data_IF_655939930935
#
_entry.id   IF_655939930935
#
_cell.length_a   1.000
_cell.length_b   1.000
_cell.length_c   1.000
_cell.angle_alpha   90.00
_cell.angle_beta   90.00
_cell.angle_gamma   90.00
#
_symmetry.space_group_name_H-M   'P 1'
#
loop_
_entity.id
_entity.type
_entity.pdbx_description
1 polymer ?
#
# COMPACT_ATOMS: atom_id res chain seq x y z
N UNK A 1 -1.30 31.89 3.96
CA UNK A 1 -1.69 31.96 5.24
C UNK A 1 -0.62 31.39 6.19
N UNK A 2 0.03 32.07 6.74
CA UNK A 2 1.32 31.27 7.37
C UNK A 2 1.05 30.32 8.50
N UNK A 3 1.63 29.00 8.50
CA UNK A 3 1.41 27.85 9.56
C UNK A 3 3.20 28.58 10.47
N UNK A 4 2.88 28.24 11.60
CA UNK A 4 3.92 27.90 12.41
C UNK A 4 5.07 27.10 11.30
N UNK A 5 6.55 27.35 10.83
CA UNK A 5 7.22 26.54 10.31
C UNK A 5 7.42 24.97 11.11
N UNK A 6 6.97 24.55 12.18
CA UNK A 6 6.76 23.79 12.92
C UNK A 6 6.01 22.54 12.25
N UNK A 7 4.98 23.40 12.06
CA UNK A 7 4.07 22.45 11.31
C UNK A 7 3.70 21.99 10.05
N UNK A 8 4.79 23.05 9.45
CA UNK A 8 5.13 22.73 7.54
C UNK A 8 5.80 21.84 7.28
N UNK A 9 6.56 21.30 8.16
CA UNK A 9 7.34 19.86 7.88
C UNK A 9 6.73 18.61 7.68
N UNK A 10 5.74 18.26 8.32
CA UNK A 10 5.39 17.45 8.68
C UNK A 10 4.11 16.96 7.74
N UNK A 11 3.99 15.86 7.22
CA UNK A 11 2.78 15.34 6.43
C UNK A 11 1.70 14.84 7.21
N UNK A 12 0.25 14.60 6.52
CA UNK A 12 -0.93 15.02 7.21
C UNK A 12 -1.71 14.28 6.84
N UNK A 13 -3.13 13.81 7.62
CA UNK A 13 -4.41 13.33 7.12
C UNK A 13 -5.71 14.21 7.14
N UNK A 14 -6.23 14.66 6.65
CA UNK A 14 -7.52 15.28 7.16
C UNK A 14 -8.08 14.33 7.76
N UNK A 15 -9.04 14.61 8.77
CA UNK A 15 -10.35 14.33 8.92
C UNK A 15 -11.31 15.55 9.23
N UNK A 16 -12.62 14.28 8.14
CA UNK A 16 -13.89 15.45 8.10
C UNK A 16 -15.10 14.26 8.76
N UNK A 17 -16.05 14.87 9.72
CA UNK A 17 -16.57 14.47 10.30
C UNK A 17 -18.26 15.11 9.37
N UNK A 18 -18.90 14.45 8.74
CA UNK A 18 -20.06 14.81 7.75
C UNK A 18 -21.62 14.29 9.37
N UNK A 19 -21.10 13.81 9.90
CA UNK A 19 -22.18 14.11 11.26
C UNK A 19 -22.24 14.27 12.89
N UNK A 20 -22.65 13.82 13.75
CA UNK A 20 -22.90 13.94 15.39
C UNK A 20 -21.37 13.86 15.67
N UNK A 21 -20.42 12.34 15.16
CA UNK A 21 -19.37 12.32 15.22
C UNK A 21 -18.63 13.30 15.09
N UNK A 22 -17.47 13.42 16.11
CA UNK A 22 -16.67 14.72 15.74
C UNK A 22 -15.36 14.14 15.39
N UNK A 23 -14.69 15.17 14.38
CA UNK A 23 -13.52 14.06 13.73
C UNK A 23 -12.60 14.38 15.07
N UNK A 24 -12.57 15.48 16.08
CA UNK A 24 -11.62 14.66 17.58
C UNK A 24 -11.82 13.76 17.95
N UNK A 25 -13.38 13.23 17.89
CA UNK A 25 -13.17 11.74 18.44
C UNK A 25 -12.87 10.81 17.74
N UNK A 26 -12.81 10.88 16.61
CA UNK A 26 -11.98 9.88 15.62
C UNK A 26 -10.47 9.73 15.67
N UNK A 27 -10.19 11.20 16.14
CA UNK A 27 -8.50 11.54 16.47
C UNK A 27 -8.65 10.76 17.42
N UNK A 28 -8.79 10.40 18.76
CA UNK A 28 -8.87 10.05 19.86
C UNK A 28 -8.40 8.40 19.54
N UNK A 29 -9.15 7.90 18.93
CA UNK A 29 -9.88 6.78 18.23
C UNK A 29 -8.23 5.96 17.47
N UNK A 30 -7.86 6.84 16.71
CA UNK A 30 -6.21 6.51 16.13
C UNK A 30 -5.30 6.58 16.93
N UNK A 31 -5.23 8.08 17.66
CA UNK A 31 -4.28 7.81 18.78
C UNK A 31 -4.30 6.99 19.48
N UNK A 32 -5.30 6.08 19.91
CA UNK A 32 -5.45 4.95 21.06
C UNK A 32 -5.63 5.86 22.65
N UNK A 33 -6.26 7.00 22.45
CA UNK A 33 -6.18 7.73 23.85
C UNK A 33 -7.52 8.56 24.71
N UNK A 34 -7.92 8.70 25.29
CA UNK A 34 -8.80 9.10 26.18
C UNK A 34 -9.05 10.50 25.93
N UNK A 35 -8.27 11.23 25.86
CA UNK A 35 -8.43 12.58 25.55
C UNK A 35 -7.35 12.86 24.77
N UNK A 36 -7.66 13.75 23.61
CA UNK A 36 -6.20 14.55 22.99
C UNK A 36 -5.46 15.61 23.40
N UNK A 37 -4.46 15.35 22.88
CA UNK A 37 -3.15 15.89 23.68
C UNK A 37 -3.64 17.62 23.14
N UNK A 38 -2.83 18.55 23.63
CA UNK A 38 -2.30 20.22 22.74
C UNK A 38 -2.17 19.76 21.76
N UNK A 39 -3.06 21.06 21.02
CA UNK A 39 -3.00 20.93 19.25
C UNK A 39 -1.72 21.38 19.12
N UNK A 40 -1.06 20.83 18.30
CA UNK A 40 0.44 21.33 17.64
C UNK A 40 0.25 22.45 16.48
N UNK A 41 -1.21 22.21 16.22
CA UNK A 41 -1.52 23.41 14.98
C UNK A 41 -3.07 23.58 15.06
N UNK A 42 -3.29 25.23 15.45
CA UNK A 42 -5.10 25.45 15.62
C UNK A 42 -5.27 26.80 14.47
N UNK A 43 -5.91 26.87 13.89
CA UNK A 43 -6.81 27.82 13.54
C UNK A 43 -8.27 27.30 12.89
N UNK A 44 -9.05 28.88 12.89
CA UNK A 44 -10.31 28.95 13.14
C UNK A 44 -11.15 27.93 12.71
N UNK A 45 -11.01 26.86 11.36
CA UNK A 45 -11.44 25.92 11.18
C UNK A 45 -10.55 24.71 11.52
N UNK A 46 -9.56 24.38 11.76
CA UNK A 46 -8.61 23.48 11.83
C UNK A 46 -8.03 22.95 13.48
N UNK A 47 -8.05 21.78 13.61
CA UNK A 47 -7.19 21.66 14.83
C UNK A 47 -6.32 20.36 14.21
N UNK A 48 -4.80 20.44 14.40
CA UNK A 48 -3.55 19.65 14.42
C UNK A 48 -3.22 18.96 15.54
N UNK A 49 -3.15 17.15 15.29
CA UNK A 49 -2.23 16.87 16.24
C UNK A 49 -1.95 15.78 15.69
N UNK A 50 -0.04 15.65 16.40
CA UNK A 50 0.82 14.89 16.41
C UNK A 50 0.72 13.95 16.35
N UNK A 51 0.62 12.61 15.57
CA UNK A 51 0.41 11.50 15.81
C UNK A 51 1.92 10.94 15.35
N UNK A 52 2.77 9.78 16.24
CA UNK A 52 3.94 9.31 16.18
C UNK A 52 3.63 7.28 16.34
N UNK A 53 3.95 6.83 15.06
CA UNK A 53 3.60 5.31 15.34
C UNK A 53 4.77 4.52 14.68
N UNK A 54 4.97 2.91 15.07
CA UNK A 54 5.97 2.33 14.55
C UNK A 54 4.91 0.94 14.30
N UNK A 55 5.64 0.83 13.51
CA UNK A 55 5.07 -0.69 12.18
C UNK A 55 6.34 -1.64 13.20
N UNK A 56 6.53 -2.90 12.89
CA UNK A 56 7.82 -3.75 12.64
C UNK A 56 9.04 -3.70 11.73
N UNK A 57 8.54 -2.34 10.82
CA UNK A 57 9.47 -2.47 9.72
C UNK A 57 10.33 -0.91 9.60
N UNK A 58 9.51 0.32 10.59
CA UNK A 58 9.21 1.50 10.35
C UNK A 58 9.44 2.59 11.52
N UNK A 59 9.28 3.69 11.97
CA UNK A 59 8.49 4.56 12.52
C UNK A 59 8.38 5.70 11.81
N UNK A 60 7.34 6.31 12.02
CA UNK A 60 7.31 7.63 11.48
C UNK A 60 6.18 8.55 12.19
N UNK A 61 6.20 10.08 12.19
CA UNK A 61 5.37 10.94 12.75
C UNK A 61 4.39 11.64 11.63
N UNK A 62 3.04 11.68 11.87
CA UNK A 62 2.18 12.39 11.12
C UNK A 62 0.90 13.92 11.69
N UNK A 63 0.62 14.23 11.20
CA UNK A 63 -0.53 15.15 11.84
C UNK A 63 -1.61 15.05 11.20
N UNK A 64 -3.11 14.66 12.36
CA UNK A 64 -4.23 14.38 12.40
C UNK A 64 -4.45 15.87 12.15
N UNK A 65 -5.56 16.11 11.35
CA UNK A 65 -6.05 17.20 11.00
C UNK A 65 -7.82 17.24 11.60
N UNK A 66 -8.27 17.42 12.58
CA UNK A 66 -9.67 18.00 12.50
C UNK A 66 -10.27 19.16 11.77
N UNK A 67 -10.81 19.03 10.46
CA UNK A 67 -11.55 20.11 9.79
C UNK A 67 -13.03 20.06 9.87
N UNK A 68 -13.49 21.17 10.75
CA UNK A 68 -14.56 21.16 11.05
C UNK A 68 -16.42 22.37 10.13
N UNK A 69 -14.91 22.83 9.10
CA UNK A 69 -15.84 24.14 8.47
C UNK A 69 -15.14 24.00 7.01
N UNK A 70 -15.91 24.05 6.03
CA UNK A 70 -15.59 24.28 4.93
C UNK A 70 -15.15 25.39 4.73
N UNK A 71 -13.64 25.56 4.58
CA UNK A 71 -13.31 26.61 3.62
C UNK A 71 -11.67 26.40 2.81
N UNK A 72 -11.46 27.04 1.93
CA UNK A 72 -10.45 27.30 1.36
C UNK A 72 -9.06 26.25 1.85
N UNK A 73 -8.26 25.64 1.58
CA UNK A 73 -7.19 24.77 1.97
C UNK A 73 -5.92 25.93 1.36
N UNK A 74 -4.75 26.20 2.25
CA UNK A 74 -3.71 26.81 1.57
C UNK A 74 -3.34 25.67 0.65
N UNK A 75 -2.51 26.61 -0.33
CA UNK A 75 -2.10 25.49 -1.14
C UNK A 75 -1.03 24.85 -0.81
N UNK A 76 0.06 25.58 0.52
CA UNK A 76 1.06 23.99 1.10
C UNK A 76 0.62 23.12 2.02
N UNK A 77 -0.22 23.85 2.48
CA UNK A 77 -0.91 22.45 3.67
C UNK A 77 -1.44 21.66 2.54
N UNK A 78 -2.27 21.97 1.14
CA UNK A 78 -2.86 20.59 0.36
C UNK A 78 -1.87 20.18 -0.24
N UNK A 79 -0.51 20.28 -0.12
CA UNK A 79 0.79 19.30 -0.71
C UNK A 79 1.17 18.71 0.07
N UNK A 80 1.03 19.26 1.80
CA UNK A 80 1.52 18.54 3.03
C UNK A 80 0.16 17.22 3.22
N UNK A 81 -0.96 17.16 2.68
CA UNK A 81 -1.72 16.32 3.21
C UNK A 81 -1.55 15.19 2.38
N UNK A 82 -1.38 13.68 2.55
CA UNK A 82 -1.29 12.74 2.08
C UNK A 82 -2.47 11.50 2.49
N UNK A 83 -3.12 11.78 2.87
CA UNK A 83 -4.60 11.02 3.42
C UNK A 83 -5.77 12.07 3.64
N UNK A 84 -6.82 11.23 2.96
CA UNK A 84 -8.52 12.02 3.47
C UNK A 84 -9.19 10.85 4.57
N UNK A 85 -9.79 11.08 5.37
CA UNK A 85 -10.62 10.16 6.14
C UNK A 85 -12.18 11.08 6.06
N UNK A 86 -12.74 10.68 5.42
CA UNK A 86 -14.82 10.93 5.43
C UNK A 86 -15.05 10.32 6.78
N UNK A 87 -16.23 11.04 7.83
CA UNK A 87 -17.07 10.03 8.44
C UNK A 87 -18.39 10.34 7.82
N UNK A 88 -19.15 9.70 7.86
CA UNK A 88 -20.65 9.72 7.45
C UNK A 88 -21.41 8.50 8.03
N UNK A 89 -23.05 9.42 8.53
CA UNK A 89 -23.92 8.37 8.97
C UNK A 89 -24.65 7.71 8.00
N UNK A 90 -24.34 6.20 7.56
CA UNK A 90 -25.09 5.59 6.42
C UNK A 90 -26.34 5.56 6.69
N UNK A 91 -27.14 6.06 7.55
CA UNK A 91 -28.97 5.94 7.74
C UNK A 91 -29.11 7.49 7.44
N UNK A 92 -28.29 8.31 7.06
CA UNK A 92 -28.41 9.87 7.09
C UNK A 92 -27.75 10.11 5.56
N UNK A 93 -29.34 10.47 4.53
CA UNK A 93 -28.88 11.25 2.86
C UNK A 93 -27.81 12.27 3.39
N UNK A 94 -28.16 13.27 4.09
CA UNK A 94 -28.11 14.72 4.17
C UNK A 94 -26.23 14.57 4.93
N UNK A 95 -26.10 13.60 5.42
CA UNK A 95 -24.50 13.28 5.82
C UNK A 95 -24.30 12.70 4.58
N UNK A 96 -24.02 11.78 3.96
CA UNK A 96 -23.23 11.36 2.67
C UNK A 96 -23.59 12.52 1.33
N UNK A 97 -24.52 13.41 1.42
CA UNK A 97 -24.74 14.63 0.56
C UNK A 97 -23.79 15.83 1.18
N UNK A 98 -23.46 16.07 2.32
CA UNK A 98 -22.47 16.66 2.68
C UNK A 98 -20.87 16.25 2.62
N UNK A 99 -20.21 14.49 2.47
CA UNK A 99 -19.19 14.16 1.97
C UNK A 99 -19.54 14.50 0.78
N UNK A 100 -20.28 15.06 -0.10
CA UNK A 100 -20.19 14.84 -1.96
C UNK A 100 -19.45 16.51 -2.05
N UNK A 101 -20.53 17.07 -1.09
CA UNK A 101 -19.62 18.86 -0.87
C UNK A 101 -18.74 19.22 -0.70
N UNK A 102 -17.73 18.56 -0.18
CA UNK A 102 -16.41 18.10 0.40
C UNK A 102 -15.56 18.08 -0.71
N UNK A 103 -15.89 17.08 -1.73
CA UNK A 103 -15.36 16.85 -2.58
C UNK A 103 -14.55 18.21 -3.64
N UNK A 104 -15.31 19.19 -4.00
CA UNK A 104 -14.81 20.58 -4.56
C UNK A 104 -13.75 21.27 -3.45
N UNK A 105 -13.76 20.49 -2.45
CA UNK A 105 -12.42 21.98 -1.38
C UNK A 105 -11.77 20.76 -1.45
N UNK A 106 -11.54 20.01 -1.23
CA UNK A 106 -10.52 18.60 -1.35
C UNK A 106 -10.10 18.67 -2.76
N UNK A 107 -10.28 18.84 -3.83
CA UNK A 107 -10.00 19.07 -5.19
C UNK A 107 -8.24 18.73 -5.66
N UNK A 108 -7.73 20.09 -4.86
CA UNK A 108 -6.35 20.18 -4.65
C UNK A 108 -5.46 19.13 -3.75
N UNK A 109 -5.80 18.59 -3.42
CA UNK A 109 -5.20 17.50 -2.15
C UNK A 109 -5.13 16.28 -2.86
N UNK A 110 -3.90 16.22 -3.19
CA UNK A 110 -3.52 14.44 -3.74
C UNK A 110 -3.57 13.62 -2.80
N UNK A 111 -4.31 13.31 -2.25
CA UNK A 111 -4.31 12.31 -1.22
C UNK A 111 -4.59 10.72 -1.91
N UNK A 112 -2.78 10.13 -1.61
CA UNK A 112 -3.33 8.37 -1.78
C UNK A 112 -4.23 7.70 -0.68
N UNK A 113 -4.23 8.47 -0.07
CA UNK A 113 -4.57 7.18 1.28
C UNK A 113 -6.34 7.44 1.30
N UNK A 114 -7.52 7.76 0.60
CA UNK A 114 -8.66 8.02 0.48
C UNK A 114 -9.90 7.01 1.64
N UNK A 115 -10.14 7.53 2.59
CA UNK A 115 -11.06 6.19 3.74
C UNK A 115 -12.34 7.19 3.87
N UNK A 116 -13.63 5.90 3.46
CA UNK A 116 -14.67 6.61 3.52
C UNK A 116 -15.63 6.08 5.04
N UNK A 117 -15.42 5.74 6.08
CA UNK A 117 -16.06 5.49 7.27
C UNK A 117 -17.48 5.99 7.72
N UNK A 118 -18.09 4.54 7.96
CA UNK A 118 -19.27 4.50 8.72
C UNK A 118 -19.41 4.01 9.66
N UNK A 119 -20.27 4.23 10.96
CA UNK A 119 -20.70 2.84 11.56
C UNK A 119 -20.34 1.42 11.20
N UNK A 120 -21.76 1.13 9.99
CA UNK A 120 -21.77 0.00 9.58
C UNK A 120 -22.73 0.49 8.18
N UNK A 121 -22.71 -0.17 6.98
CA UNK A 121 -23.58 -0.08 5.57
C UNK A 121 -24.75 -1.06 5.66
N UNK A 122 -25.75 -0.70 5.98
CA UNK A 122 -26.89 -1.55 5.51
C UNK A 122 -27.13 -2.40 4.03
N UNK A 123 -27.22 -3.31 3.48
CA UNK A 123 -27.85 -3.77 2.23
C UNK A 123 -28.98 -3.63 1.33
N UNK A 124 -29.65 -3.30 2.80
CA UNK A 124 -31.11 -3.10 2.41
C UNK A 124 -31.49 -1.68 3.31
N UNK A 125 -31.92 -0.59 2.70
CA UNK A 125 -32.55 0.69 3.44
C UNK A 125 -33.56 1.53 2.83
N UNK A 126 -33.73 2.60 3.28
CA UNK A 126 -34.94 3.39 3.31
C UNK A 126 -34.80 4.07 1.61
N UNK A 127 -33.35 4.58 1.36
CA UNK A 127 -32.71 5.31 0.49
C UNK A 127 -32.06 4.63 -0.21
N UNK A 128 -31.87 3.56 -2.00
CA UNK A 128 -30.96 3.19 -2.01
C UNK A 128 -29.79 3.67 -2.70
N UNK A 129 -29.83 5.07 -2.23
CA UNK A 129 -28.49 5.47 -2.12
C UNK A 129 -27.44 5.52 -1.28
N UNK A 130 -28.24 4.97 -0.17
CA UNK A 130 -26.81 4.96 0.86
C UNK A 130 -26.65 2.96 1.57
N UNK A 131 -27.50 2.30 0.56
CA UNK A 131 -27.19 0.97 0.42
C UNK A 131 -25.79 0.46 0.41
N UNK A 132 -25.40 -0.65 0.87
CA UNK A 132 -23.63 -0.86 1.15
C UNK A 132 -23.48 -1.40 -0.31
N UNK A 133 -24.33 -1.42 -1.47
CA UNK A 133 -23.84 -1.85 -2.69
C UNK A 133 -23.16 -0.71 -3.32
N UNK A 134 -24.28 0.49 -3.09
CA UNK A 134 -23.90 2.04 -3.92
C UNK A 134 -23.14 2.93 -3.44
N UNK A 135 -22.57 2.76 -2.09
CA UNK A 135 -22.10 3.52 -1.13
C UNK A 135 -20.25 2.77 -1.62
N UNK A 136 -20.07 1.29 -1.71
CA UNK A 136 -19.13 0.76 -2.58
C UNK A 136 -18.88 1.31 -4.06
N UNK A 137 -19.92 1.18 -4.64
CA UNK A 137 -19.57 1.57 -6.27
C UNK A 137 -19.33 3.11 -6.14
N UNK A 138 -19.20 3.89 -5.52
CA UNK A 138 -19.07 5.37 -5.07
C UNK A 138 -17.64 5.18 -4.84
N UNK A 139 -17.37 4.47 -4.34
CA UNK A 139 -15.96 4.64 -3.22
C UNK A 139 -14.65 4.24 -4.37
N UNK A 140 -15.41 2.80 -5.21
CA UNK A 140 -14.64 2.66 -6.60
C UNK A 140 -14.32 3.43 -7.06
N UNK A 141 -15.31 4.56 -7.15
CA UNK A 141 -15.53 5.81 -8.66
C UNK A 141 -14.72 6.91 -8.15
N UNK A 142 -14.10 6.68 -6.97
CA UNK A 142 -14.07 8.40 -6.19
C UNK A 142 -12.51 7.71 -5.65
N UNK A 143 -12.13 6.38 -5.86
CA UNK A 143 -10.58 6.01 -5.45
C UNK A 143 -10.53 5.92 -3.60
N UNK A 144 -12.01 5.82 -3.10
CA UNK A 144 -12.00 5.70 -1.72
C UNK A 144 -12.34 4.18 -0.87
N UNK A 145 -12.03 4.20 -0.12
CA UNK A 145 -12.14 2.29 0.93
C UNK A 145 -12.80 2.93 1.09
N UNK A 146 -13.89 1.75 1.54
CA UNK A 146 -15.21 1.60 2.51
C UNK A 146 -14.80 0.78 3.84
N UNK A 147 -14.73 1.96 5.07
CA UNK A 147 -14.33 1.27 6.14
C UNK A 147 -15.85 1.36 7.21
N UNK A 148 -16.01 -0.08 7.88
CA UNK A 148 -17.13 -0.38 8.56
C UNK A 148 -16.62 -0.04 9.82
N UNK A 149 -16.91 0.93 10.82
CA UNK A 149 -16.37 0.65 12.51
C UNK A 149 -17.04 -0.38 13.11
N UNK A 150 -18.13 -1.35 12.67
CA UNK A 150 -19.18 -2.31 13.49
C UNK A 150 -19.85 -3.19 12.18
N UNK A 151 -18.66 -3.72 11.03
CA UNK A 151 -19.58 -4.29 10.21
C UNK A 151 -20.67 -5.37 10.85
N UNK A 152 -21.88 -5.94 9.90
CA UNK A 152 -22.38 -6.91 9.98
C UNK A 152 -21.38 -8.21 10.47
N UNK A 153 -21.92 -8.83 11.17
CA UNK A 153 -20.52 -10.57 11.27
C UNK A 153 -20.68 -11.08 10.07
N UNK A 154 -20.12 -11.57 9.35
CA UNK A 154 -20.24 -12.30 8.54
C UNK A 154 -19.99 -13.81 8.65
N UNK A 155 -20.55 -14.40 8.08
CA UNK A 155 -20.67 -15.74 8.51
C UNK A 155 -19.46 -17.16 8.49
N UNK A 156 -18.85 -17.17 10.00
CA UNK A 156 -17.60 -17.69 10.33
C UNK A 156 -17.67 -18.95 9.62
N UNK A 157 -18.19 -19.26 8.77
CA UNK A 157 -17.79 -20.81 7.99
C UNK A 157 -16.40 -20.80 7.54
N UNK A 158 -15.29 -19.48 7.20
CA UNK A 158 -14.32 -19.76 6.73
C UNK A 158 -13.50 -19.71 7.77
N UNK A 159 -13.15 -20.57 8.61
CA UNK A 159 -11.64 -21.36 9.05
C UNK A 159 -10.52 -20.82 8.49
N UNK A 160 -10.16 -19.67 8.33
CA UNK A 160 -8.83 -19.26 8.00
C UNK A 160 -8.74 -17.86 8.71
N UNK A 161 -8.35 -18.66 10.36
CA UNK A 161 -7.72 -17.68 11.38
C UNK A 161 -6.24 -16.89 11.02
N UNK A 162 -6.00 -16.85 9.64
CA UNK A 162 -4.44 -16.71 8.76
C UNK A 162 -4.93 -15.49 8.25
N UNK A 163 -6.22 -15.10 7.80
CA UNK A 163 -6.69 -13.94 6.80
C UNK A 163 -7.72 -12.94 7.69
N UNK A 164 -7.43 -12.55 8.86
CA UNK A 164 -8.16 -11.92 9.70
C UNK A 164 -8.17 -10.46 9.05
N UNK A 165 -8.18 -9.95 8.15
CA UNK A 165 -8.23 -8.58 7.91
C UNK A 165 -8.12 -7.62 8.87
N UNK A 166 -7.55 -6.47 9.18
CA UNK A 166 -7.84 -5.39 10.19
C UNK A 166 -9.48 -4.39 10.28
N UNK A 167 -10.58 -4.85 10.96
CA UNK A 167 -11.37 -4.21 10.81
C UNK A 167 -11.80 -2.69 11.60
N UNK A 168 -12.90 -1.78 11.12
CA UNK A 168 -12.92 -1.02 12.11
C UNK A 168 -11.92 0.04 12.14
N UNK A 169 -11.37 0.72 13.43
CA UNK A 169 -10.39 1.54 13.89
C UNK A 169 -9.16 0.84 13.43
N UNK A 170 -9.22 -0.48 13.88
CA UNK A 170 -7.27 -1.32 13.25
C UNK A 170 -7.42 -1.00 11.98
N UNK A 171 -8.40 -1.01 10.91
CA UNK A 171 -8.23 -1.00 9.60
C UNK A 171 -7.69 0.71 9.04
N UNK A 172 -8.69 1.76 9.69
CA UNK A 172 -7.71 3.14 9.41
C UNK A 172 -6.73 3.39 9.91
N UNK A 173 -6.28 2.50 11.02
CA UNK A 173 -4.78 2.52 11.70
C UNK A 173 -3.28 1.66 10.76
N UNK A 174 -4.03 0.92 10.06
CA UNK A 174 -3.13 0.20 9.28
C UNK A 174 -2.77 0.95 7.68
N UNK A 175 -4.18 0.92 7.24
CA UNK A 175 -4.14 1.60 6.00
C UNK A 175 -3.07 2.96 6.10
N UNK A 176 -2.97 3.97 7.20
CA UNK A 176 -2.18 5.09 7.47
C UNK A 176 -0.94 4.52 7.74
N UNK A 177 -0.45 3.45 8.59
CA UNK A 177 0.47 2.46 8.74
C UNK A 177 0.97 1.88 7.40
N UNK A 178 0.28 1.80 6.70
CA UNK A 178 0.87 1.27 5.50
C UNK A 178 1.43 2.00 3.86
N UNK A 179 0.78 3.45 4.34
CA UNK A 179 1.58 4.48 3.43
C UNK A 179 2.99 4.57 4.12
N UNK A 180 3.74 5.15 2.56
CA UNK A 180 5.01 5.61 2.81
C UNK A 180 5.14 6.59 2.63
N UNK A 181 5.42 7.19 4.37
CA UNK A 181 5.74 9.00 4.40
C UNK A 181 6.65 8.79 4.28
N UNK A 182 7.20 10.44 4.30
CA UNK A 182 7.72 11.51 3.55
C UNK A 182 9.23 11.30 4.62
N UNK A 183 8.67 11.01 5.96
CA UNK A 183 9.53 11.03 7.12
C UNK A 183 10.09 9.76 7.84
N UNK A 184 9.62 8.74 7.10
CA UNK A 184 9.61 7.14 7.33
C UNK A 184 11.44 7.33 7.84
N UNK A 185 11.31 6.17 9.10
CA UNK A 185 12.98 5.91 9.81
C UNK A 185 12.48 4.25 9.47
N UNK A 186 13.69 3.52 8.81
CA UNK A 186 13.68 2.21 8.94
C UNK A 186 14.08 1.52 10.79
N UNK A 187 13.72 0.56 10.88
CA UNK A 187 14.51 0.11 11.88
C UNK A 187 15.39 -0.38 11.40
N UNK A 188 16.46 -0.51 11.92
CA UNK A 188 17.84 -1.31 11.74
C UNK A 188 17.20 -2.34 12.27
N UNK A 189 17.44 -3.39 11.39
CA UNK A 189 17.76 -5.20 12.18
C UNK A 189 18.82 -5.06 13.06
N UNK A 190 18.65 -5.08 14.21
CA UNK A 190 19.26 -5.70 15.10
C UNK A 190 20.80 -6.20 14.52
N UNK A 191 21.69 -5.95 14.40
CA UNK A 191 23.03 -6.28 14.14
C UNK A 191 23.05 -7.24 15.67
N UNK A 192 23.20 -8.63 15.16
CA UNK A 192 23.16 -9.54 15.80
C UNK A 192 24.49 -9.21 16.80
N UNK A 193 24.72 -9.16 17.80
CA UNK A 193 24.86 -8.26 19.02
C UNK A 193 25.95 -9.61 19.91
N UNK A 194 26.68 -10.21 18.75
CA UNK A 194 27.78 -11.25 19.63
C UNK A 194 27.98 -10.64 20.98
N UNK A 195 27.67 -11.36 21.71
CA UNK A 195 27.68 -11.19 23.29
C UNK A 195 29.06 -12.15 24.02
N UNK A 196 29.86 -10.89 24.34
CA UNK A 196 31.23 -11.48 24.60
C UNK A 196 30.89 -11.78 26.05
N UNK A 197 31.49 -12.98 26.38
CA UNK A 197 31.51 -13.13 27.38
C UNK A 197 31.51 -12.55 28.71
N UNK A 198 31.12 -12.29 30.17
CA UNK A 198 31.30 -11.44 31.11
C UNK A 198 33.03 -12.09 31.72
N UNK A 199 33.81 -11.09 32.02
CA UNK A 199 35.56 -11.32 32.66
C UNK A 199 35.55 -10.06 33.33
N UNK A 200 35.55 -9.97 34.63
CA UNK A 200 36.51 -9.06 35.47
C UNK A 200 36.37 -7.33 35.51
N UNK A 201 35.61 -7.29 36.62
CA UNK A 201 36.19 -5.93 37.20
C UNK A 201 37.30 -4.92 37.03
N UNK A 202 37.88 -3.99 37.17
CA UNK A 202 38.25 -3.22 37.87
C UNK A 202 38.88 -1.47 37.93
N UNK A 203 38.85 -0.80 37.99
CA UNK A 203 39.37 0.74 38.58
C UNK A 203 38.61 1.82 37.71
N UNK A 204 38.93 3.23 38.65
CA UNK A 204 38.14 4.48 38.19
C UNK A 204 38.92 5.69 37.87
N UNK A 205 38.43 6.45 37.57
CA UNK A 205 38.82 7.97 37.39
C UNK A 205 39.81 8.79 36.62
N UNK A 206 39.46 9.41 35.45
CA UNK A 206 39.86 10.93 35.82
C UNK A 206 39.73 11.74 35.05
N UNK A 207 38.89 13.00 34.98
CA UNK A 207 39.05 14.39 33.84
C UNK A 207 39.83 14.58 33.29
N UNK A 208 39.89 15.06 31.92
CA UNK A 208 40.19 16.48 31.47
C UNK A 208 39.59 17.17 30.24
N UNK A 209 39.87 18.39 29.55
CA UNK A 209 39.21 18.74 28.43
C UNK A 209 40.31 18.96 27.30
N UNK A 210 39.82 19.39 26.18
CA UNK A 210 39.80 20.76 25.08
C UNK A 210 39.39 20.31 23.90
N UNK A 211 39.39 20.92 23.17
CA UNK A 211 39.23 22.09 22.32
C UNK A 211 39.30 21.74 20.86
N UNK A 212 38.78 22.38 20.10
CA UNK A 212 38.96 22.19 18.03
C UNK A 212 40.10 22.38 17.82
N UNK A 213 40.46 22.05 16.83
CA UNK A 213 40.56 23.04 15.19
C UNK A 213 40.72 22.17 14.10
N UNK A 214 39.69 22.47 12.97
CA UNK A 214 39.90 22.13 11.52
C UNK A 214 41.60 22.16 11.16
N UNK A 215 41.52 21.68 9.90
CA UNK A 215 41.74 22.45 8.67
C UNK A 215 41.73 21.03 7.12
N UNK A 216 41.30 21.69 6.51
CA UNK A 216 41.19 20.79 4.80
C UNK A 216 42.77 21.17 4.27
N UNK A 217 43.61 20.50 3.67
CA UNK A 217 43.67 21.15 2.26
C UNK A 217 43.37 20.38 0.76
N UNK A 218 43.63 21.32 -0.09
CA UNK A 218 43.09 21.56 -1.47
C UNK A 218 43.84 20.86 -2.23
N UNK A 219 43.03 19.90 -3.82
CA UNK A 219 43.30 20.30 -5.32
C UNK A 219 44.30 19.60 -5.43
N UNK A 220 44.61 18.60 -6.89
CA UNK A 220 44.26 18.84 -8.30
C UNK A 220 43.95 17.83 -9.18
N UNK A 221 43.01 17.26 -9.49
CA UNK A 221 43.25 17.43 -11.22
C UNK A 221 43.85 16.08 -11.89
N UNK A 222 43.30 15.44 -12.51
CA UNK A 222 43.15 14.46 -13.93
C UNK A 222 42.67 13.05 -14.51
N UNK A 223 42.00 12.70 -14.96
CA UNK A 223 41.76 12.10 -15.97
C UNK A 223 40.44 11.21 -16.13
N UNK A 224 39.92 11.29 -17.47
CA UNK A 224 38.18 11.23 -17.82
C UNK A 224 38.86 9.17 -17.78
N UNK A 225 37.41 9.05 -17.35
CA UNK A 225 37.05 7.86 -17.97
C UNK A 225 35.61 7.34 -18.26
N UNK A 226 34.77 7.09 -19.13
CA UNK A 226 33.46 7.32 -19.51
C UNK A 226 32.86 5.35 -18.57
N UNK A 227 31.72 5.44 -18.24
CA UNK A 227 30.41 4.57 -18.64
C UNK A 227 29.72 4.79 -17.70
N UNK A 228 28.24 4.86 -18.64
CA UNK A 228 27.73 3.59 -19.51
C UNK A 228 26.23 3.33 -18.29
N UNK A 229 25.39 3.37 -18.43
CA UNK A 229 24.15 2.62 -17.63
C UNK A 229 24.17 1.18 -18.47
N UNK A 230 24.44 0.16 -17.63
CA UNK A 230 24.54 -1.05 -18.72
C UNK A 230 23.43 -1.80 -17.58
N UNK A 231 21.49 -2.03 -18.67
CA UNK A 231 20.75 -2.55 -18.83
C UNK A 231 21.07 -3.82 -19.68
N UNK A 232 21.60 -4.73 -18.87
CA UNK A 232 21.55 -6.08 -19.65
C UNK A 232 20.70 -6.76 -20.26
N UNK A 233 19.95 -6.30 -21.35
CA UNK A 233 19.31 -6.55 -22.29
C UNK A 233 19.81 -7.84 -23.28
N UNK A 234 19.34 -9.03 -22.61
CA UNK A 234 19.14 -10.69 -22.99
C UNK A 234 19.33 -10.29 -24.95
N UNK A 235 20.23 -10.76 -25.28
CA UNK A 235 20.01 -10.75 -27.08
C UNK A 235 19.16 -11.50 -27.73
N UNK A 236 18.46 -10.75 -28.72
CA UNK A 236 17.85 -11.78 -29.74
C UNK A 236 18.82 -11.94 -30.46
N UNK A 237 18.98 -13.38 -30.65
CA UNK A 237 19.16 -13.99 -31.84
C UNK A 237 18.69 -14.34 -32.73
N UNK A 238 18.73 -13.58 -33.82
CA UNK A 238 17.63 -13.66 -35.26
C UNK A 238 18.25 -15.19 -35.69
N UNK A 239 17.70 -16.32 -35.69
CA UNK A 239 17.92 -17.29 -36.66
C UNK A 239 16.57 -17.61 -38.04
N UNK A 240 17.23 -17.88 -38.42
CA UNK A 240 15.82 -17.72 -39.62
C UNK A 240 15.19 -18.90 -39.53
N UNK A 241 13.67 -18.84 -38.97
CA UNK A 241 12.72 -20.36 -39.54
C UNK A 241 12.73 -21.76 -38.76
N UNK A 242 12.84 -21.05 -37.24
CA UNK A 242 12.96 -22.73 -36.68
C UNK A 242 12.13 -22.28 -35.10
N UNK A 243 11.41 -21.09 -35.27
CA UNK A 243 10.86 -20.20 -34.16
C UNK A 243 9.78 -21.16 -33.56
N UNK A 244 8.96 -21.72 -34.23
CA UNK A 244 7.44 -22.64 -34.43
C UNK A 244 7.98 -23.58 -33.12
N UNK A 245 9.13 -24.47 -33.34
CA UNK A 245 8.87 -25.51 -32.76
C UNK A 245 9.78 -25.55 -31.36
N UNK A 246 10.47 -24.21 -30.77
CA UNK A 246 10.85 -23.93 -29.69
C UNK A 246 9.94 -23.80 -28.56
N UNK A 247 8.87 -23.11 -28.83
CA UNK A 247 7.30 -22.91 -27.94
C UNK A 247 6.52 -24.41 -27.55
N UNK A 248 6.94 -25.28 -28.53
CA UNK A 248 5.86 -26.46 -28.25
C UNK A 248 7.10 -27.27 -27.52
N UNK A 249 8.50 -27.45 -28.07
CA UNK A 249 9.33 -28.07 -27.34
C UNK A 249 9.61 -27.20 -25.75
N UNK A 250 9.60 -26.34 -25.43
CA UNK A 250 9.26 -25.58 -23.87
C UNK A 250 8.03 -25.73 -23.55
N UNK A 251 6.95 -25.65 -24.26
CA UNK A 251 5.41 -26.42 -23.41
C UNK A 251 5.63 -27.90 -22.62
N UNK A 252 6.52 -28.48 -23.62
CA UNK A 252 6.80 -30.27 -22.99
C UNK A 252 7.46 -30.06 -22.50
N UNK A 253 8.45 -29.61 -22.45
CA UNK A 253 9.85 -29.31 -21.48
C UNK A 253 9.03 -29.35 -19.67
N UNK A 254 8.75 -28.44 -19.40
CA UNK A 254 7.24 -28.27 -18.54
C UNK A 254 6.65 -29.32 -18.08
N UNK A 255 5.32 -29.46 -19.28
CA UNK A 255 4.66 -30.81 -18.98
C UNK A 255 5.39 -32.06 -18.62
N UNK A 256 6.38 -32.16 -19.16
CA UNK A 256 7.20 -33.19 -18.76
C UNK A 256 8.01 -33.86 -17.39
N UNK A 257 8.32 -32.34 -16.75
CA UNK A 257 8.72 -32.37 -14.94
C UNK A 257 9.86 -32.26 -14.69
N UNK A 258 10.68 -31.81 -15.91
CA UNK A 258 11.82 -31.12 -15.64
C UNK A 258 12.25 -29.95 -14.77
N UNK A 259 12.19 -29.91 -13.40
CA UNK A 259 12.76 -29.17 -12.49
C UNK A 259 11.88 -27.13 -12.79
N UNK A 260 11.10 -26.93 -11.53
CA UNK A 260 10.43 -26.09 -11.82
C UNK A 260 11.31 -24.66 -10.74
N UNK A 261 12.16 -24.70 -11.08
CA UNK A 261 13.91 -23.45 -11.16
C UNK A 261 11.99 -21.87 -11.33
N UNK A 262 12.39 -20.63 -10.69
CA UNK A 262 11.84 -19.39 -11.19
C UNK A 262 12.05 -18.76 -12.49
N UNK A 263 13.62 -19.08 -13.58
CA UNK A 263 13.36 -19.41 -14.58
C UNK A 263 12.41 -19.71 -15.38
N UNK A 264 12.26 -20.38 -14.99
CA UNK A 264 10.82 -21.41 -16.11
C UNK A 264 9.56 -20.36 -16.37
N UNK A 265 9.09 -19.75 -15.18
CA UNK A 265 8.25 -18.93 -15.55
C UNK A 265 8.06 -17.70 -16.14
N UNK A 266 9.83 -16.93 -16.21
CA UNK A 266 9.86 -15.87 -16.72
C UNK A 266 9.75 -16.27 -18.55
N UNK A 267 10.34 -17.57 -18.56
CA UNK A 267 11.01 -18.04 -20.12
C UNK A 267 9.09 -18.06 -20.43
N UNK A 268 8.53 -18.64 -19.95
CA UNK A 268 7.02 -19.14 -20.23
C UNK A 268 6.22 -17.61 -20.95
N UNK A 269 6.83 -16.37 -19.78
CA UNK A 269 5.93 -14.90 -19.39
C UNK A 269 6.47 -14.09 -21.21
N UNK A 270 7.74 -14.31 -21.27
CA UNK A 270 8.35 -14.02 -21.85
C UNK A 270 7.66 -14.29 -23.31
N UNK A 271 7.12 -15.38 -23.64
CA UNK A 271 6.27 -16.01 -24.90
C UNK A 271 4.94 -15.79 -24.93
N UNK A 272 4.36 -14.98 -23.85
CA UNK A 272 2.80 -15.44 -23.65
C UNK A 272 2.21 -14.24 -24.84
N UNK A 273 3.25 -13.30 -25.09
CA UNK A 273 2.33 -12.71 -26.33
C UNK A 273 2.38 -13.53 -27.70
N UNK A 274 3.34 -14.78 -27.86
CA UNK A 274 3.36 -15.26 -29.00
C UNK A 274 2.21 -16.35 -29.02
N UNK A 275 2.08 -16.83 -27.40
CA UNK A 275 0.84 -17.64 -27.11
C UNK A 275 -0.40 -17.25 -27.42
N UNK A 276 -0.44 -16.13 -27.05
CA UNK A 276 -2.13 -15.37 -27.25
C UNK A 276 -2.65 -15.62 -28.66
N UNK A 277 -1.37 -14.44 -29.35
CA UNK A 277 -1.16 -14.46 -31.11
C UNK A 277 -1.70 -15.67 -31.29
N UNK A 278 -1.01 -17.17 -31.52
CA UNK A 278 -1.15 -18.54 -31.65
C UNK A 278 -2.57 -18.78 -31.41
N UNK A 279 -3.17 -18.71 -30.13
CA UNK A 279 -3.99 -18.90 -29.96
C UNK A 279 -5.52 -18.21 -30.71
N UNK A 280 -5.24 -17.08 -31.31
CA UNK A 280 -6.24 -16.12 -32.34
C UNK A 280 -6.67 -16.88 -32.96
N UNK A 281 -5.72 -17.61 -34.02
CA UNK A 281 -5.69 -18.55 -34.98
C UNK A 281 -5.92 -19.69 -35.24
N UNK A 282 -6.39 -20.51 -34.02
CA UNK A 282 -7.30 -21.87 -33.98
C UNK A 282 -8.77 -21.76 -34.16
N UNK A 283 -8.78 -22.57 -34.69
CA UNK A 283 -10.85 -23.14 -34.01
C UNK A 283 -11.02 -23.50 -32.46
N UNK A 284 -12.06 -23.29 -32.20
CA UNK A 284 -13.13 -23.11 -30.76
C UNK A 284 -12.26 -24.57 -30.18
N UNK A 285 -12.11 -25.47 -30.93
CA UNK A 285 -11.69 -27.15 -30.57
C UNK A 285 -10.21 -27.11 -30.19
N UNK A 286 -9.39 -26.89 -31.00
CA UNK A 286 -8.06 -26.45 -30.69
C UNK A 286 -7.69 -25.49 -29.96
N UNK A 287 -8.39 -24.28 -29.92
CA UNK A 287 -8.16 -23.23 -28.84
C UNK A 287 -8.43 -23.96 -27.56
N UNK A 288 -9.53 -24.73 -27.63
CA UNK A 288 -9.48 -25.11 -25.96
C UNK A 288 -8.46 -25.71 -25.30
N UNK A 289 -8.06 -26.70 -26.33
CA UNK A 289 -6.68 -27.82 -25.98
C UNK A 289 -5.45 -26.86 -25.68
N UNK A 290 -5.29 -25.79 -27.02
CA UNK A 290 -3.94 -25.38 -26.58
C UNK A 290 -4.13 -24.26 -24.94
N UNK A 291 -5.18 -23.85 -24.61
CA UNK A 291 -5.49 -22.82 -23.76
C UNK A 291 -5.40 -23.32 -22.76
N UNK A 292 -5.58 -24.96 -22.49
CA UNK A 292 -5.41 -25.80 -21.54
C UNK A 292 -3.69 -26.11 -20.91
N UNK A 293 -3.06 -26.54 -22.36
CA UNK A 293 -1.94 -26.50 -22.02
C UNK A 293 -0.71 -25.97 -21.19
N UNK A 294 -1.48 -24.62 -21.75
CA UNK A 294 -0.86 -22.93 -21.64
C UNK A 294 -1.03 -23.17 -20.31
N UNK A 295 -2.27 -23.06 -19.62
CA UNK A 295 -3.02 -22.93 -17.92
C UNK A 295 -2.16 -23.46 -17.28
N UNK A 296 -2.13 -25.11 -17.85
CA UNK A 296 -1.26 -26.01 -16.98
C UNK A 296 -0.12 -26.04 -16.99
N UNK A 297 0.69 -25.32 -17.94
CA UNK A 297 2.63 -24.95 -17.91
C UNK A 297 2.87 -24.09 -17.19
N UNK A 298 1.81 -22.43 -17.02
CA UNK A 298 1.80 -21.91 -16.19
C UNK A 298 1.67 -22.37 -14.60
N UNK A 299 0.76 -22.88 -14.46
CA UNK A 299 0.60 -23.72 -12.88
C UNK A 299 1.45 -23.87 -12.81
N UNK A 300 2.42 -24.69 -13.16
CA UNK A 300 3.32 -25.78 -12.87
C UNK A 300 4.59 -25.17 -12.72
N UNK A 301 4.73 -23.74 -13.39
CA UNK A 301 5.86 -22.76 -13.40
C UNK A 301 5.53 -21.79 -11.99
N UNK A 302 4.66 -21.72 -11.48
CA UNK A 302 4.45 -21.33 -10.07
C UNK A 302 4.10 -21.77 -9.29
N UNK A 303 4.59 -23.35 -9.10
CA UNK A 303 4.95 -24.08 -8.17
C UNK A 303 3.33 -25.00 -7.47
N UNK A 304 2.40 -24.88 -8.43
CA UNK A 304 1.40 -25.67 -8.10
C UNK A 304 1.37 -27.31 -8.67
N UNK A 305 0.59 -27.64 -7.72
CA UNK A 305 0.99 -29.44 -7.44
C UNK A 305 0.14 -30.44 -8.63
N UNK A 306 0.06 -31.07 -8.65
CA UNK A 306 -0.10 -32.14 -9.77
C UNK A 306 -1.62 -32.60 -9.86
N UNK A 307 -1.36 -32.71 -8.03
CA UNK A 307 -3.28 -33.65 -7.74
C UNK A 307 -4.09 -32.62 -8.00
N UNK A 308 -3.91 -30.99 -8.23
CA UNK A 308 -4.82 -29.61 -8.40
C UNK A 308 -5.19 -30.03 -10.18
N UNK A 309 -4.61 -30.67 -10.56
CA UNK A 309 -5.16 -30.47 -12.10
C UNK A 309 -5.00 -31.88 -12.83
N UNK A 310 -4.67 -32.92 -11.94
CA UNK A 310 -5.64 -34.14 -11.89
C UNK A 310 -6.81 -35.04 -12.12
N UNK A 311 -7.03 -34.92 -13.49
CA UNK A 311 -8.61 -34.85 -13.82
C UNK A 311 -9.04 -34.01 -14.88
N UNK A 312 -8.17 -32.99 -15.15
CA UNK A 312 -8.10 -32.39 -16.71
C UNK A 312 -7.90 -32.46 -18.08
N UNK A 313 -6.76 -34.07 -17.67
CA UNK A 313 -6.75 -34.66 -18.82
C UNK A 313 -7.30 -35.63 -19.57
N UNK A 314 -8.62 -34.90 -20.70
CA UNK A 314 -9.61 -35.24 -21.31
C UNK A 314 -8.60 -36.38 -22.06
N UNK A 315 -7.87 -37.44 -21.90
CA UNK A 315 -7.68 -38.60 -22.41
C UNK A 315 -9.08 -39.60 -23.28
N UNK A 316 -9.80 -39.12 -23.81
CA UNK A 316 -10.49 -39.94 -24.81
C UNK A 316 -10.69 -38.96 -26.17
#
# INVERSE_FOLDING_TARGET
>A
MSFSETVADCEGTIIISCDEVTPESIICKILQVESLPEAVASKSNLKGYSWSFTTKYYSSKINLYAIKEKAELDPTFSESVKAVIFYFDSQKLSSYEDVLSWMGILKNVDAEVQLLVCNNCLDECNNPALERKNILKWCVQNQYELVELNPAPENEDEDDENFKSAKGYDRIIEALQSYTWANLVMKDEKSVDESPKKGAEGIKESESKNAAKETKPSVSENNKDSSSSEEEGYKTMNVDGEELGLEQHLLNNVLNGEDPGGESFEALFSKFASMKEKAAGLNNEEKKKYAEKVAIAFWRAMGGDEDEIEGLDDSE
#
